data_IF_951006079930
#
_entry.id   IF_951006079930
#
_cell.length_a   1.000
_cell.length_b   1.000
_cell.length_c   1.000
_cell.angle_alpha   90.00
_cell.angle_beta   90.00
_cell.angle_gamma   90.00
#
_symmetry.space_group_name_H-M   'P 1'
#
loop_
_entity.id
_entity.type
_entity.pdbx_description
1 polymer ?
#
# COMPACT_ATOMS: atom_id res chain seq x y z
N UNK A 1 -11.03 -18.29 0.39
CA UNK A 1 -10.08 -17.46 -0.07
C UNK A 1 -10.51 -16.21 0.38
N UNK A 2 -11.41 -15.52 0.86
CA UNK A 2 -11.33 -14.22 1.22
C UNK A 2 -11.39 -14.79 2.73
N UNK A 3 -11.88 -15.02 3.54
CA UNK A 3 -11.95 -15.88 5.04
C UNK A 3 -10.19 -15.80 5.57
N UNK A 4 -9.71 -16.15 4.71
CA UNK A 4 -8.38 -16.60 4.86
C UNK A 4 -7.45 -15.20 4.91
N UNK A 5 -8.07 -14.08 4.37
CA UNK A 5 -7.15 -12.71 4.13
C UNK A 5 -7.92 -12.11 5.40
N UNK A 6 -9.11 -12.23 5.47
CA UNK A 6 -9.55 -11.69 6.69
C UNK A 6 -9.10 -11.97 8.50
N UNK A 7 -8.87 -13.70 8.12
CA UNK A 7 -7.85 -13.85 9.18
C UNK A 7 -6.85 -13.92 9.38
N UNK A 8 -6.10 -13.50 8.36
CA UNK A 8 -4.99 -13.02 7.95
C UNK A 8 -4.85 -11.70 9.07
N UNK A 9 -5.72 -10.60 8.37
CA UNK A 9 -5.57 -9.84 8.78
C UNK A 9 -6.00 -9.14 10.42
N UNK A 10 -6.59 -10.29 10.92
CA UNK A 10 -7.40 -10.26 12.28
C UNK A 10 -6.17 -10.70 13.29
N UNK A 11 -5.55 -11.68 12.32
CA UNK A 11 -4.35 -12.06 13.48
C UNK A 11 -3.42 -11.32 13.56
N UNK A 12 -3.03 -10.33 12.22
CA UNK A 12 -2.14 -9.54 12.21
C UNK A 12 -1.82 -8.42 13.33
N UNK A 13 -3.54 -7.93 13.21
CA UNK A 13 -4.40 -6.90 13.99
C UNK A 13 -4.12 -7.77 15.43
N UNK A 14 -4.60 -8.83 15.43
CA UNK A 14 -3.91 -8.73 16.78
C UNK A 14 -2.80 -9.69 17.68
N UNK A 15 -1.67 -9.64 16.89
CA UNK A 15 -0.35 -9.87 16.70
C UNK A 15 -0.01 -8.67 17.16
N UNK A 16 -0.32 -7.52 16.65
CA UNK A 16 0.27 -6.33 16.84
C UNK A 16 -0.85 -5.64 18.19
N UNK A 17 -1.55 -6.55 18.35
CA UNK A 17 -2.17 -6.38 19.64
C UNK A 17 -1.83 -7.14 20.93
N UNK A 18 -0.96 -8.42 20.52
CA UNK A 18 -0.04 -8.44 21.69
C UNK A 18 1.29 -7.35 21.96
N UNK A 19 0.79 -6.66 22.59
CA UNK A 19 1.66 -5.48 23.28
C UNK A 19 3.17 -5.08 23.49
N UNK A 20 3.40 -4.19 23.56
CA UNK A 20 4.82 -4.13 24.09
C UNK A 20 5.32 -4.97 25.01
N UNK A 21 4.74 -5.18 26.32
CA UNK A 21 5.40 -6.54 27.30
C UNK A 21 5.77 -7.91 26.27
N UNK A 22 4.98 -8.28 25.35
CA UNK A 22 5.83 -9.70 24.73
C UNK A 22 6.83 -9.03 23.58
N UNK A 23 6.77 -8.49 23.49
CA UNK A 23 7.86 -7.37 22.55
C UNK A 23 9.09 -7.25 23.45
N UNK A 24 8.66 -6.75 24.56
CA UNK A 24 9.58 -6.76 25.49
C UNK A 24 10.57 -7.83 26.23
N UNK A 25 9.79 -8.99 26.26
CA UNK A 25 9.61 -10.06 26.52
C UNK A 25 11.05 -11.12 25.40
N UNK A 26 10.54 -10.84 24.09
CA UNK A 26 11.24 -11.49 23.16
C UNK A 26 12.70 -10.53 22.88
N UNK A 27 12.31 -9.65 23.06
CA UNK A 27 13.64 -8.72 23.13
C UNK A 27 14.91 -8.83 24.45
N UNK A 28 14.33 -9.34 25.66
CA UNK A 28 15.05 -9.60 26.41
C UNK A 28 15.95 -11.23 26.50
N UNK A 29 14.45 -12.02 25.74
CA UNK A 29 15.14 -13.66 25.56
C UNK A 29 16.48 -13.52 24.41
N UNK A 30 16.16 -12.56 23.52
CA UNK A 30 16.91 -12.63 22.42
C UNK A 30 19.05 -12.23 22.86
N UNK A 31 17.90 -10.62 23.90
CA UNK A 31 19.33 -10.33 24.40
C UNK A 31 20.74 -11.08 25.06
N UNK A 32 19.70 -12.17 25.62
CA UNK A 32 20.39 -13.03 26.89
C UNK A 32 20.69 -14.10 26.02
N UNK A 33 19.97 -14.81 24.57
CA UNK A 33 20.58 -16.15 23.95
C UNK A 33 21.83 -15.52 23.36
N UNK A 34 21.68 -14.28 22.76
CA UNK A 34 23.06 -13.86 21.52
C UNK A 34 23.99 -13.43 21.92
N UNK A 35 24.34 -12.51 23.40
CA UNK A 35 24.95 -11.91 23.84
C UNK A 35 25.50 -11.15 22.51
N UNK A 36 24.69 -10.07 21.93
CA UNK A 36 25.13 -9.03 21.40
C UNK A 36 25.73 -7.78 22.38
N UNK A 37 26.54 -7.24 21.76
CA UNK A 37 27.41 -5.91 22.79
C UNK A 37 26.47 -5.01 21.99
N UNK A 38 26.60 -3.72 23.05
CA UNK A 38 25.43 -2.70 22.49
C UNK A 38 26.02 -2.06 21.35
N UNK A 39 26.86 -2.35 20.84
CA UNK A 39 27.63 -2.00 19.67
C UNK A 39 27.20 -2.70 18.57
N UNK A 40 26.89 -4.27 18.17
CA UNK A 40 26.69 -4.98 17.50
C UNK A 40 25.06 -4.97 17.83
N UNK A 41 24.35 -4.90 18.73
CA UNK A 41 22.97 -4.98 18.27
C UNK A 41 22.88 -3.71 17.95
N UNK A 42 23.08 -2.54 17.79
CA UNK A 42 22.77 -1.13 17.45
C UNK A 42 22.74 -1.28 15.69
N UNK A 43 24.53 -1.81 14.93
CA UNK A 43 24.60 -2.14 13.71
C UNK A 43 23.09 -3.56 13.25
N UNK A 44 23.23 -4.21 14.34
CA UNK A 44 22.09 -5.08 13.40
C UNK A 44 20.28 -4.08 13.15
N UNK A 45 20.02 -3.44 14.13
CA UNK A 45 19.37 -2.44 13.77
C UNK A 45 18.88 -1.71 13.29
N UNK A 46 20.21 -0.98 12.68
CA UNK A 46 20.24 0.09 11.88
C UNK A 46 20.36 -0.99 10.13
N UNK A 47 20.64 -2.02 10.30
CA UNK A 47 20.85 -2.57 9.05
C UNK A 47 19.24 -3.13 8.90
N UNK A 48 18.56 -3.85 10.10
CA UNK A 48 17.12 -4.07 9.69
C UNK A 48 16.46 -2.76 9.46
N UNK A 49 16.49 -2.09 9.81
CA UNK A 49 15.82 -0.57 9.55
C UNK A 49 15.92 -0.17 8.40
N UNK A 50 17.13 -0.45 7.56
CA UNK A 50 17.53 -0.17 6.07
C UNK A 50 16.99 -0.86 4.99
N UNK A 51 16.81 -2.14 5.69
CA UNK A 51 16.55 -3.11 4.68
C UNK A 51 14.91 -3.15 4.67
N UNK A 52 14.49 -2.56 5.66
CA UNK A 52 13.01 -2.73 5.76
C UNK A 52 12.45 -1.67 5.01
N UNK A 53 13.01 -0.33 4.86
CA UNK A 53 12.52 0.96 4.32
C UNK A 53 12.82 0.65 2.58
N UNK A 54 13.49 -0.17 2.31
CA UNK A 54 14.05 -0.39 1.33
C UNK A 54 12.52 -1.13 0.65
N UNK A 55 12.43 -2.48 1.04
CA UNK A 55 11.56 -3.28 1.06
C UNK A 55 10.39 -3.18 0.80
N UNK A 56 10.24 -1.82 1.95
CA UNK A 56 8.93 -0.98 1.98
C UNK A 56 8.39 -0.44 1.01
N UNK A 57 9.28 0.22 0.33
CA UNK A 57 8.96 1.09 -1.23
C UNK A 57 9.13 0.56 -2.46
N UNK A 58 9.69 -1.10 -2.19
CA UNK A 58 9.44 -1.96 -3.25
C UNK A 58 8.13 -2.63 -3.59
N UNK A 59 7.64 -2.91 -1.99
CA UNK A 59 6.62 -3.37 -2.19
C UNK A 59 5.47 -2.36 -2.59
N UNK A 60 5.32 -0.83 -2.06
CA UNK A 60 4.77 0.04 -2.49
C UNK A 60 4.30 0.31 -3.78
N UNK A 61 5.65 0.41 -4.64
CA UNK A 61 5.97 0.47 -5.77
C UNK A 61 4.89 -1.01 -6.84
N UNK A 62 5.27 -1.83 -6.09
CA UNK A 62 4.66 -3.50 -6.70
C UNK A 62 3.05 -3.43 -6.27
N UNK A 63 2.38 -3.21 -5.45
CA UNK A 63 1.29 -2.98 -5.17
C UNK A 63 0.55 -1.69 -6.42
N UNK A 64 0.87 -0.73 -6.16
CA UNK A 64 0.57 0.63 -7.02
C UNK A 64 0.51 -0.35 -8.41
N UNK A 65 1.42 -0.86 -8.85
CA UNK A 65 1.48 -1.33 -10.11
C UNK A 65 0.80 -2.14 -10.88
N UNK A 66 0.33 -3.33 -9.59
CA UNK A 66 -0.50 -4.32 -9.53
C UNK A 66 -2.20 -3.64 -9.45
N UNK A 67 -2.82 -2.85 -8.51
CA UNK A 67 -3.56 -1.93 -8.63
C UNK A 67 -4.09 -1.37 -10.13
N UNK A 68 -2.91 -1.19 -10.62
CA UNK A 68 -3.33 -0.12 -11.65
C UNK A 68 -3.61 -0.89 -13.15
N UNK A 69 -3.12 -2.35 -12.81
CA UNK A 69 -2.83 -3.16 -14.41
C UNK A 69 -4.57 -3.68 -13.80
N UNK A 70 -4.80 -3.68 -12.60
CA UNK A 70 -5.94 -4.40 -12.31
C UNK A 70 -7.26 -3.10 -12.71
N UNK A 71 -7.19 -1.91 -12.75
CA UNK A 71 -8.00 -1.29 -12.98
C UNK A 71 -7.76 -0.78 -14.49
N UNK A 72 -7.00 -1.26 -15.26
CA UNK A 72 -7.16 -1.28 -16.66
C UNK A 72 -8.03 -2.37 -17.11
N UNK A 73 -7.76 -3.56 -16.67
CA UNK A 73 -8.73 -4.50 -16.54
C UNK A 73 -9.56 -5.13 -16.55
N UNK A 74 -10.08 -4.90 -15.75
CA UNK A 74 -11.95 -4.23 -15.71
C UNK A 74 -12.12 -3.44 -16.14
N UNK A 75 -11.34 -2.25 -16.75
CA UNK A 75 -11.75 -1.43 -18.04
C UNK A 75 -12.62 0.19 -16.73
N UNK A 76 -12.62 -0.21 -15.88
CA UNK A 76 -12.01 1.08 -14.97
C UNK A 76 -11.64 2.21 -14.94
N UNK A 77 -12.26 3.34 -15.85
CA UNK A 77 -11.37 4.68 -16.37
C UNK A 77 -11.74 5.48 -15.25
N UNK A 78 -10.62 6.18 -15.07
CA UNK A 78 -9.97 7.21 -13.89
C UNK A 78 -11.23 7.77 -14.01
N UNK A 79 -11.03 8.82 -12.58
CA UNK A 79 -12.13 10.27 -12.42
C UNK A 79 -11.87 11.15 -13.34
N UNK A 80 -10.56 11.64 -13.53
CA UNK A 80 -9.60 12.47 -14.32
C UNK A 80 -9.99 12.06 -15.95
N UNK A 81 -10.12 11.08 -16.45
CA UNK A 81 -10.41 10.83 -17.67
C UNK A 81 -11.73 10.71 -18.35
N UNK A 82 -12.57 10.52 -17.24
CA UNK A 82 -14.14 10.44 -17.19
C UNK A 82 -14.39 12.49 -17.37
N UNK A 83 -13.81 12.45 -16.61
CA UNK A 83 -14.24 14.16 -16.49
C UNK A 83 -13.87 14.86 -17.80
N UNK A 84 -12.92 14.69 -18.47
CA UNK A 84 -12.17 14.89 -19.74
C UNK A 84 -13.02 14.37 -20.98
N UNK A 85 -13.59 13.33 -20.72
CA UNK A 85 -14.56 13.11 -21.77
C UNK A 85 -15.74 13.69 -21.30
N UNK A 86 -16.24 13.62 -20.78
CA UNK A 86 -17.55 14.11 -19.95
C UNK A 86 -17.60 15.93 -20.60
N UNK A 87 -16.47 16.40 -20.53
CA UNK A 87 -16.15 17.93 -20.99
C UNK A 87 -16.37 17.96 -22.42
N UNK A 88 -15.59 16.86 -23.04
CA UNK A 88 -15.50 17.06 -24.57
C UNK A 88 -16.94 16.41 -25.15
N UNK A 89 -17.72 15.80 -24.32
CA UNK A 89 -19.09 16.18 -25.09
C UNK A 89 -20.25 17.14 -24.61
N UNK A 90 -19.90 17.50 -23.72
CA UNK A 90 -20.66 18.76 -23.23
C UNK A 90 -20.42 20.12 -24.37
N UNK A 91 -18.62 19.79 -24.74
CA UNK A 91 -18.56 20.71 -25.88
C UNK A 91 -19.40 20.22 -27.40
N UNK A 92 -19.28 19.27 -27.37
CA UNK A 92 -19.78 18.72 -29.05
C UNK A 92 -21.23 18.52 -28.78
N UNK A 93 -21.93 18.61 -27.58
CA UNK A 93 -23.46 18.98 -27.37
C UNK A 93 -23.68 20.30 -27.29
N UNK A 94 -23.13 21.43 -27.37
CA UNK A 94 -22.83 22.75 -28.16
C UNK A 94 -22.70 22.92 -29.01
N UNK A 95 -22.24 22.22 -30.23
CA UNK A 95 -22.61 22.64 -31.46
C UNK A 95 -23.39 22.34 -32.50
N UNK A 96 -24.29 21.11 -32.15
CA UNK A 96 -25.58 20.96 -33.43
C UNK A 96 -26.68 22.28 -32.88
N UNK A 97 -26.51 22.96 -31.75
CA UNK A 97 -27.46 23.97 -31.70
C UNK A 97 -27.17 25.36 -32.44
N UNK A 98 -25.84 25.48 -33.28
CA UNK A 98 -25.59 26.64 -33.68
C UNK A 98 -25.39 26.98 -35.47
N UNK A 99 -26.53 25.65 -35.73
CA UNK A 99 -26.62 25.23 -37.43
C UNK A 99 -27.78 25.25 -37.97
N UNK A 100 -29.25 25.42 -36.91
CA UNK A 100 -30.51 25.31 -37.12
C UNK A 100 -30.97 26.85 -37.45
N UNK A 101 -30.34 27.83 -37.06
CA UNK A 101 -30.21 29.54 -38.06
C UNK A 101 -29.55 29.77 -38.93
N UNK A 102 -30.20 29.62 -40.00
CA UNK A 102 -29.71 30.03 -41.18
C UNK A 102 -31.28 29.96 -42.26
#
# INVERSE_FOLDING_TARGET
>A
MFELFEKAVLTGIGALSLTQKKGEELLGELKEKYKFSEDEGKAFIDKIQGVAKETREKITEAAEAEVKKTVERIGLVSKDEFDKLRQRVEALEKYPETETQE
#
